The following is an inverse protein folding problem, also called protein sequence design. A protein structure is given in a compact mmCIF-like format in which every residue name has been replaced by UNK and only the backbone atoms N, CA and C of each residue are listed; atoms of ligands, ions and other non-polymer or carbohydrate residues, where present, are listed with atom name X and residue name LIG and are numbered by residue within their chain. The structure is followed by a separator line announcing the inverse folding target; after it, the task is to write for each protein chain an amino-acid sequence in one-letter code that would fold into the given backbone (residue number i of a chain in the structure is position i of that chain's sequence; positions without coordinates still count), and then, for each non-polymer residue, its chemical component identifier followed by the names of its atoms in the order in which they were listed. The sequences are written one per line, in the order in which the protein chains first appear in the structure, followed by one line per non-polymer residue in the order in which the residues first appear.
data_IF_649993253425
#
_entry.id   IF_649993253425
#
_cell.length_a   1.000
_cell.length_b   1.000
_cell.length_c   1.000
_cell.angle_alpha   90.00
_cell.angle_beta   90.00
_cell.angle_gamma   90.00
#
_symmetry.space_group_name_H-M   'P 1'
#
loop_
_entity.id
_entity.type
_entity.pdbx_description
1 polymer ?
#
# COMPACT_ATOMS: atom_id res chain seq x y z
N UNK A 1 11.01 -0.48 -6.18
CA UNK A 1 10.78 0.50 -7.38
C UNK A 1 9.61 -1.05 -8.10
N UNK A 2 8.89 -1.52 -7.91
CA UNK A 2 8.09 -2.51 -8.58
C UNK A 2 7.57 -1.24 -10.16
N UNK A 3 7.03 -2.18 -11.04
CA UNK A 3 6.44 -1.83 -12.21
C UNK A 3 4.92 -1.85 -11.99
N UNK A 4 4.47 -0.70 -12.44
CA UNK A 4 2.76 -0.51 -12.72
C UNK A 4 2.16 -1.94 -12.88
N UNK A 5 2.44 -2.99 -13.73
CA UNK A 5 2.33 -3.91 -13.98
C UNK A 5 2.65 -4.97 -12.48
N UNK A 6 3.80 -4.98 -11.91
CA UNK A 6 4.08 -5.94 -11.03
C UNK A 6 2.95 -5.74 -9.74
N UNK A 7 2.64 -4.63 -9.40
CA UNK A 7 1.70 -3.94 -8.43
C UNK A 7 -0.01 -4.25 -8.55
N UNK A 8 -0.60 -4.27 -9.95
CA UNK A 8 -1.39 -4.66 -10.21
C UNK A 8 -1.67 -6.24 -9.79
N UNK A 9 -0.62 -7.11 -10.85
CA UNK A 9 -0.26 -8.21 -10.50
C UNK A 9 -0.17 -8.89 -8.77
N UNK A 10 0.31 -8.18 -8.32
CA UNK A 10 0.43 -8.42 -6.42
C UNK A 10 -1.20 -8.20 -6.06
N UNK A 11 -1.22 -7.06 -6.48
CA UNK A 11 -3.44 -6.82 -5.97
C UNK A 11 -4.37 -7.50 -6.28
N UNK A 12 -3.87 -8.28 -7.45
CA UNK A 12 -4.77 -9.29 -8.27
C UNK A 12 -4.49 -10.86 -7.43
N UNK A 13 -3.48 -10.98 -6.82
CA UNK A 13 -2.86 -12.27 -6.40
C UNK A 13 -3.57 -12.03 -4.68
N UNK A 14 -3.35 -11.24 -3.97
CA UNK A 14 -3.41 -10.97 -2.64
C UNK A 14 -4.82 -10.70 -2.32
N UNK A 15 -5.72 -9.67 -2.84
CA UNK A 15 -7.00 -8.98 -2.84
C UNK A 15 -7.56 -9.35 -3.88
N UNK A 16 -7.70 -9.63 -5.28
CA UNK A 16 -8.54 -10.07 -6.28
C UNK A 16 -8.87 -9.15 -6.89
N UNK A 17 -8.05 -8.23 -7.07
CA UNK A 17 -8.21 -7.04 -8.24
C UNK A 17 -7.44 -6.22 -7.92
N UNK A 18 -6.25 -5.48 -9.04
CA UNK A 18 -5.21 -5.16 -9.72
C UNK A 18 -5.82 -3.65 -8.83
N UNK A 19 -6.73 -3.15 -8.83
CA UNK A 19 -6.15 -1.77 -8.57
C UNK A 19 -5.27 -0.63 -9.01
N UNK A 20 -5.07 -0.71 -10.30
CA UNK A 20 -4.57 0.30 -11.42
C UNK A 20 -5.02 1.64 -10.80
N UNK A 21 -6.07 2.24 -10.22
CA UNK A 21 -6.56 3.48 -10.11
C UNK A 21 -5.87 3.64 -8.80
N UNK A 22 -5.21 2.68 -7.96
CA UNK A 22 -4.85 3.73 -6.77
C UNK A 22 -3.17 3.50 -6.93
N UNK A 23 -2.52 2.34 -8.00
CA UNK A 23 -1.08 2.22 -8.00
C UNK A 23 -0.98 3.90 -9.03
N UNK A 24 -1.38 4.13 -9.70
CA UNK A 24 -1.70 5.17 -10.47
C UNK A 24 -1.73 7.25 -9.95
N UNK A 25 -2.33 6.71 -8.96
CA UNK A 25 -2.59 7.43 -7.94
C UNK A 25 -1.48 7.74 -6.86
N UNK A 26 -0.80 6.65 -6.07
CA UNK A 26 0.44 7.39 -5.34
C UNK A 26 1.45 7.57 -6.50
N UNK A 27 1.75 6.97 -7.29
CA UNK A 27 2.82 7.15 -8.81
C UNK A 27 2.69 8.48 -8.94
N UNK A 28 1.12 9.04 -9.04
CA UNK A 28 1.33 9.92 -9.86
C UNK A 28 2.57 11.24 -9.73
N UNK A 29 3.43 11.10 -9.08
CA UNK A 29 4.70 12.26 -9.27
C UNK A 29 5.91 11.71 -9.25
N UNK A 30 6.08 10.44 -9.65
CA UNK A 30 7.09 10.17 -10.03
C UNK A 30 8.15 10.49 -11.73
N UNK A 31 6.99 11.14 -12.30
CA UNK A 31 7.50 11.77 -13.26
C UNK A 31 8.76 13.35 -12.95
N UNK A 32 8.16 13.72 -12.07
CA UNK A 32 8.80 14.79 -11.16
C UNK A 32 9.79 14.66 -10.37
N UNK A 33 9.30 13.88 -9.76
CA UNK A 33 10.86 13.93 -8.51
C UNK A 33 11.22 12.35 -8.77
N UNK A 34 11.12 11.53 -9.65
CA UNK A 34 11.50 10.29 -9.37
C UNK A 34 11.55 9.48 -8.34
N UNK A 35 12.38 8.58 -7.80
CA UNK A 35 12.10 8.15 -6.19
C UNK A 35 11.86 8.55 -5.46
N UNK A 36 12.62 10.10 -5.48
CA UNK A 36 11.98 10.49 -3.74
C UNK A 36 10.35 11.03 -4.18
N UNK A 37 9.47 10.62 -4.98
CA UNK A 37 8.04 10.65 -4.81
C UNK A 37 7.25 10.23 -3.64
N UNK A 38 8.19 9.15 -3.36
CA UNK A 38 7.38 8.52 -2.33
C UNK A 38 6.85 9.56 -1.38
N UNK A 39 7.88 10.33 -1.08
CA UNK A 39 7.63 10.69 0.48
C UNK A 39 5.65 12.16 0.03
N UNK A 40 5.72 11.77 -1.05
CA UNK A 40 4.05 13.03 -1.79
C UNK A 40 3.31 11.79 -1.20
N UNK A 41 2.93 10.26 -1.09
CA UNK A 41 1.80 9.70 -0.91
C UNK A 41 2.42 8.13 -0.43
N UNK A 42 3.45 7.57 -0.28
CA UNK A 42 3.82 6.46 -0.09
C UNK A 42 3.95 6.23 1.29
N UNK A 43 2.97 6.82 2.30
CA UNK A 43 3.01 6.87 3.81
C UNK A 43 1.75 6.40 4.24
N UNK A 44 1.41 6.26 5.36
CA UNK A 44 0.25 5.93 6.27
C UNK A 44 -1.01 7.01 5.67
N UNK A 45 -0.57 8.25 5.47
CA UNK A 45 -1.70 9.16 5.41
C UNK A 45 -2.38 9.40 3.72
N UNK A 46 -1.14 9.21 3.13
CA UNK A 46 -1.70 8.08 1.83
C UNK A 46 -2.63 7.21 2.20
N UNK A 47 -2.53 6.20 2.13
CA UNK A 47 -3.28 4.85 3.07
C UNK A 47 -4.71 5.80 3.13
N UNK A 48 -4.92 6.21 4.08
CA UNK A 48 -5.80 6.84 4.74
C UNK A 48 -6.88 7.66 3.61
N UNK A 49 -6.05 8.69 2.84
CA UNK A 49 -6.69 9.52 1.77
C UNK A 49 -7.17 8.15 0.57
N UNK A 50 -6.80 7.25 0.53
CA UNK A 50 -6.93 6.41 -0.52
C UNK A 50 -8.57 5.36 0.23
N UNK A 51 -8.48 5.45 1.35
CA UNK A 51 -9.46 5.09 2.02
C UNK A 51 -10.48 5.85 2.26
N UNK A 52 -10.46 7.01 1.98
CA UNK A 52 -11.80 7.78 2.37
C UNK A 52 -12.11 8.19 0.93
N UNK A 53 -11.44 8.17 -0.07
CA UNK A 53 -11.76 8.00 -1.58
C UNK A 53 -12.79 6.75 -1.94
N UNK A 54 -11.91 5.74 -2.08
CA UNK A 54 -12.31 4.85 -2.59
C UNK A 54 -12.61 3.92 -1.80
N UNK A 55 -12.54 3.16 -0.66
CA UNK A 55 -12.99 2.51 0.62
C UNK A 55 -11.90 1.91 0.98
N UNK A 56 -12.00 0.99 1.73
CA UNK A 56 -11.28 -0.09 2.82
C UNK A 56 -10.77 -0.97 1.98
N UNK A 57 -10.80 -1.50 0.59
CA UNK A 57 -10.13 -2.29 -0.23
C UNK A 57 -9.12 -1.73 -0.95
N UNK A 58 -9.68 -0.41 -1.13
CA UNK A 58 -8.62 0.03 -2.18
C UNK A 58 -7.23 0.41 -0.78
N UNK A 59 -7.77 1.13 0.25
CA UNK A 59 -6.58 1.42 1.12
C UNK A 59 -5.49 0.15 1.27
N UNK A 60 -6.02 -1.62 1.30
CA UNK A 60 -5.46 -2.48 1.45
C UNK A 60 -4.30 -2.52 0.38
N UNK A 61 -5.07 -2.23 -1.48
CA UNK A 61 -4.19 -1.85 -2.22
C UNK A 61 -2.87 -0.78 -2.23
N UNK A 62 -3.06 0.25 -1.30
CA UNK A 62 -2.35 1.07 -1.37
C UNK A 62 -1.41 0.93 -0.39
N UNK A 63 -1.67 -0.29 0.82
CA UNK A 63 -0.79 -1.03 2.13
C UNK A 63 0.29 -1.22 1.31
N UNK A 64 -0.14 -2.49 0.36
CA UNK A 64 0.33 -3.84 -0.99
C UNK A 64 1.42 -2.85 -1.50
N UNK A 65 1.25 -1.75 -2.23
CA UNK A 65 1.83 -0.81 -3.19
C UNK A 65 3.00 -0.32 -2.20
N UNK A 66 2.87 0.28 -1.25
CA UNK A 66 4.05 1.12 -0.22
C UNK A 66 4.33 0.15 0.29
N UNK A 67 4.57 -1.43 1.07
CA UNK A 67 5.25 -2.35 1.43
C UNK A 67 6.16 -2.78 0.24
N UNK A 68 5.41 -3.23 -1.14
CA UNK A 68 6.23 -3.52 -2.18
C UNK A 68 7.31 -2.81 -2.04
N UNK A 69 7.21 -0.85 -2.26
CA UNK A 69 8.09 -0.28 -2.60
C UNK A 69 9.01 0.35 -1.45
N UNK A 70 8.73 0.25 -0.50
CA UNK A 70 9.21 1.12 1.13
C UNK A 70 9.75 0.01 1.69
N UNK A 71 9.23 -1.32 1.53
CA UNK A 71 9.84 -2.28 2.95
C UNK A 71 9.14 -1.89 4.32
N UNK A 72 8.40 -1.56 4.31
CA UNK A 72 7.83 -0.48 5.45
C UNK A 72 6.54 0.55 5.20
N UNK A 73 5.63 0.87 6.51
CA UNK A 73 4.76 1.52 5.88
C UNK A 73 5.17 2.78 6.74
N UNK A 74 6.25 4.06 6.12
CA UNK A 74 6.25 5.42 6.73
C UNK A 74 5.17 6.37 6.76
N UNK A 75 5.55 7.09 8.01
CA UNK A 75 4.54 8.39 8.03
C UNK A 75 4.95 9.52 7.08
N UNK A 76 4.08 10.51 7.10
CA UNK A 76 5.09 11.50 6.45
C UNK A 76 5.78 12.00 7.36
N UNK A 77 5.63 12.27 8.51
CA UNK A 77 6.97 12.44 9.96
C UNK A 77 8.01 11.92 9.53
N UNK A 78 8.07 10.62 9.27
CA UNK A 78 9.60 9.87 9.49
C UNK A 78 10.52 10.29 7.85
N UNK A 79 9.47 10.95 6.65
CA UNK A 79 10.22 11.43 5.71
C UNK A 79 10.46 12.92 6.33
N UNK A 80 10.01 13.88 6.75
CA UNK A 80 9.98 15.04 7.73
C UNK A 80 11.28 15.23 8.28
N UNK A 81 11.70 14.56 9.25
CA UNK A 81 12.73 14.25 9.86
C UNK A 81 13.96 13.25 9.57
N UNK A 82 13.57 12.89 8.00
CA UNK A 82 14.60 12.05 7.88
C UNK A 82 14.88 10.30 8.45
N UNK A 83 13.78 9.89 9.28
CA UNK A 83 14.18 8.73 9.91
C UNK A 83 13.95 7.85 9.09
N UNK A 84 13.41 8.04 7.54
CA UNK A 84 13.53 6.74 6.59
C UNK A 84 14.31 7.73 5.27
N UNK A 85 15.13 7.10 4.06
CA UNK A 85 15.30 7.49 3.32
C UNK A 85 14.45 7.70 1.97
N UNK A 86 15.28 8.33 0.75
CA UNK A 86 13.84 8.83 -0.33
C UNK A 86 13.18 7.54 -0.73
N UNK A 87 13.92 6.18 -0.29
CA UNK A 87 12.81 5.07 -0.90
C UNK A 87 11.63 4.64 0.12
N UNK A 88 11.99 5.56 1.28
CA UNK A 88 11.18 4.84 2.45
C UNK A 88 11.58 4.29 3.44
N UNK A 89 12.38 3.53 2.68
CA UNK A 89 13.56 3.13 4.30
C UNK A 89 14.01 3.38 5.55
N UNK A 90 14.02 2.25 6.36
CA UNK A 90 15.16 2.23 7.43
C UNK A 90 16.14 1.59 7.34
N UNK A 91 17.11 1.60 8.62
CA UNK A 91 18.55 1.85 7.97
C UNK A 91 18.34 0.06 7.87
N UNK A 92 17.49 -0.23 9.11
CA UNK A 92 17.13 -1.55 9.47
C UNK A 92 16.15 -2.38 8.32
N UNK A 93 15.64 -1.51 7.72
CA UNK A 93 14.50 -2.75 6.40
C UNK A 93 14.76 -3.56 5.69
N UNK A 94 14.05 -4.75 6.09
CA UNK A 94 13.85 -5.57 5.40
C UNK A 94 12.90 -6.22 4.57
N UNK A 95 12.88 -6.95 3.74
CA UNK A 95 12.40 -7.35 2.61
C UNK A 95 11.14 -8.61 3.40
N UNK A 96 11.67 -9.52 3.95
CA UNK A 96 11.35 -10.00 4.80
C UNK A 96 10.50 -9.55 6.23
N UNK A 97 10.63 -8.77 6.13
CA UNK A 97 9.48 -7.94 7.53
C UNK A 97 8.00 -7.33 6.56
N UNK A 98 8.95 -6.56 5.02
CA UNK A 98 7.34 -6.50 4.92
C UNK A 98 6.63 -7.09 4.22
N UNK A 99 7.70 -8.22 3.59
CA UNK A 99 6.48 -9.66 3.42
C UNK A 99 5.86 -10.11 4.22
N UNK A 100 6.32 -10.21 5.56
CA UNK A 100 5.08 -11.06 6.70
C UNK A 100 3.50 -9.97 6.74
N UNK A 101 3.91 -8.64 6.85
CA UNK A 101 2.68 -7.78 6.77
C UNK A 101 1.93 -7.38 5.52
N UNK A 102 2.28 -7.88 4.19
CA UNK A 102 1.67 -8.63 2.86
C UNK A 102 0.83 -9.82 3.23
N UNK A 103 1.04 -11.02 3.94
CA UNK A 103 0.73 -11.99 4.11
C UNK A 103 -0.49 -11.60 5.66
N UNK A 104 -0.23 -10.24 6.65
CA UNK A 104 -1.35 -10.41 7.23
C UNK A 104 -2.66 -9.31 6.80
N UNK A 105 -2.13 -8.62 5.80
CA UNK A 105 -3.18 -8.23 4.69
C UNK A 105 -4.37 -9.17 4.59
N UNK A 106 -3.96 -10.21 3.63
CA UNK A 106 -4.87 -11.11 2.86
C UNK A 106 -5.27 -11.94 4.17
N UNK A 107 -4.97 -11.71 5.73
CA UNK A 107 -5.90 -12.27 6.62
C UNK A 107 -6.78 -11.67 7.18
N UNK A 108 -6.57 -10.19 7.18
CA UNK A 108 -7.16 -9.46 7.69
C UNK A 108 -8.47 -9.29 6.77
N UNK A 109 -8.43 -9.11 5.29
CA UNK A 109 -9.20 -9.71 4.34
C UNK A 109 -10.21 -10.46 4.62
N UNK A 110 -9.71 -11.67 4.56
CA UNK A 110 -10.09 -12.97 5.08
C UNK A 110 -11.44 -13.04 6.16
N UNK A 111 -10.73 -12.19 7.30
CA UNK A 111 -12.08 -12.16 8.28
C UNK A 111 -12.86 -11.60 8.16
N UNK A 112 -12.45 -10.16 7.51
CA UNK A 112 -13.73 -9.18 7.41
C UNK A 112 -14.77 -9.54 6.55
N UNK A 113 -14.37 -10.13 5.42
CA UNK A 113 -15.70 -11.17 4.49
C UNK A 113 -16.04 -12.38 5.22
N UNK A 114 -15.72 -12.97 6.13
CA UNK A 114 -16.11 -13.64 6.82
C UNK A 114 -17.22 -13.12 8.09
N UNK A 115 -16.76 -11.79 8.69
CA UNK A 115 -17.96 -10.96 9.61
C UNK A 115 -18.59 -10.42 8.61
N UNK A 116 -18.54 -10.12 7.30
CA UNK A 116 -19.25 -9.02 6.65
C UNK A 116 -20.67 -9.70 7.03
N UNK A 117 -22.18 -8.25 7.42
CA UNK A 117 -23.40 -9.07 7.34
C UNK A 117 -23.80 -10.27 6.19
N UNK A 118 -24.18 -11.13 6.49
CA UNK A 118 -25.03 -12.29 6.02
C UNK A 118 -26.08 -11.64 5.44
N UNK A 119 -26.58 -11.20 4.06
CA UNK A 119 -27.54 -11.29 3.48
C UNK A 119 -28.70 -12.10 3.40
N UNK A 120 -29.34 -12.35 4.58
CA UNK A 120 -30.20 -13.55 4.85
C UNK A 120 -31.08 -13.36 3.63
N UNK A 121 -31.02 -14.03 2.23
CA UNK A 121 -32.04 -13.97 1.29
C UNK A 121 -32.72 -15.28 1.45
N UNK A 122 -34.32 -14.73 2.12
CA UNK A 122 -35.26 -15.61 2.51
C UNK A 122 -35.98 -16.16 1.51
#
# INVERSE_FOLDING_TARGET
MAHLYEHCYDCERWIGRDWEEVHLWLDEFFTEFGPAHRCQRHHIEGIEEIRQKLGDEAALAAKIHILVDCWGIPSKADYENCFVNQLGQEEDSTWEEAWKMIQEIRNERDVGRKNGPQTLSG
#
